data_IF_269353983057
#
_entry.id   IF_269353983057
#
_cell.length_a   1.000
_cell.length_b   1.000
_cell.length_c   1.000
_cell.angle_alpha   90.00
_cell.angle_beta   90.00
_cell.angle_gamma   90.00
#
_symmetry.space_group_name_H-M   'P 1'
#
loop_
_entity.id
_entity.type
_entity.pdbx_description
1 polymer ?
#
# COMPACT_ATOMS: atom_id res chain seq x y z
N UNK A 1 85.20 30.81 6.06
CA UNK A 1 85.91 29.81 5.59
C UNK A 1 85.61 28.98 6.97
N UNK A 2 84.97 27.45 6.88
CA UNK A 2 85.67 26.35 7.72
C UNK A 2 84.82 26.61 9.28
N UNK A 3 84.28 25.65 9.35
CA UNK A 3 83.78 24.45 9.28
C UNK A 3 83.36 23.72 10.93
N UNK A 4 81.99 22.87 10.91
CA UNK A 4 81.86 21.99 11.85
C UNK A 4 82.57 21.82 13.32
N UNK A 5 81.48 21.32 14.09
CA UNK A 5 81.76 20.29 15.38
C UNK A 5 80.10 20.20 16.02
N UNK A 6 80.06 18.95 16.37
CA UNK A 6 79.40 18.28 17.91
C UNK A 6 78.32 18.64 18.51
N UNK A 7 77.31 17.76 18.91
CA UNK A 7 76.04 17.12 19.56
C UNK A 7 77.13 16.78 20.88
N UNK A 8 76.24 16.59 21.78
CA UNK A 8 75.02 15.42 22.28
C UNK A 8 74.47 15.40 22.94
N UNK A 9 72.89 14.74 23.21
CA UNK A 9 72.39 13.79 24.04
C UNK A 9 72.00 13.97 25.50
N UNK A 10 70.94 14.23 25.85
CA UNK A 10 70.20 13.74 27.09
C UNK A 10 69.32 12.34 26.93
N UNK A 11 70.01 11.92 28.45
CA UNK A 11 69.23 10.51 28.49
C UNK A 11 68.23 10.40 29.83
N UNK A 12 67.46 9.77 29.90
CA UNK A 12 66.13 9.10 30.45
C UNK A 12 66.50 8.44 31.53
N UNK A 13 66.12 8.51 33.24
CA UNK A 13 65.68 7.85 34.02
C UNK A 13 64.95 8.02 34.47
N UNK A 14 63.70 7.04 35.42
CA UNK A 14 63.81 6.17 36.15
C UNK A 14 63.09 5.69 37.08
N UNK A 15 62.51 4.29 36.91
CA UNK A 15 62.33 3.25 38.12
C UNK A 15 60.48 3.71 38.53
N UNK A 16 59.55 2.78 38.77
CA UNK A 16 59.80 2.10 39.38
C UNK A 16 59.31 0.60 39.52
N UNK A 17 59.48 -0.34 40.33
CA UNK A 17 59.28 -2.39 40.31
C UNK A 17 57.85 -2.55 40.49
N UNK A 18 57.22 -3.90 40.05
CA UNK A 18 57.02 -5.17 40.12
C UNK A 18 56.15 -5.33 41.62
N UNK A 19 55.44 -6.78 41.80
CA UNK A 19 54.78 -7.29 40.60
C UNK A 19 53.40 -8.01 41.51
N UNK A 20 52.86 -8.93 40.77
CA UNK A 20 51.80 -10.17 41.21
C UNK A 20 50.92 -10.69 40.39
N UNK A 21 51.46 -12.01 40.39
CA UNK A 21 50.66 -13.31 39.79
C UNK A 21 49.69 -13.85 40.08
N UNK A 22 48.50 -13.71 39.00
CA UNK A 22 47.49 -15.24 38.97
C UNK A 22 46.74 -15.94 40.62
N UNK A 23 45.91 -15.74 40.50
CA UNK A 23 44.75 -17.34 40.88
C UNK A 23 43.20 -17.19 40.40
N UNK A 24 43.19 -18.22 39.67
CA UNK A 24 41.90 -18.35 39.04
C UNK A 24 40.75 -19.45 39.91
N UNK A 25 39.66 -18.80 39.63
CA UNK A 25 38.24 -18.86 40.82
C UNK A 25 37.18 -18.73 39.97
N UNK A 26 36.46 -19.91 39.65
CA UNK A 26 35.20 -20.53 38.61
C UNK A 26 34.30 -19.97 39.48
N UNK A 27 33.81 -18.66 38.77
CA UNK A 27 32.09 -19.71 38.77
C UNK A 27 31.05 -19.03 38.31
N UNK A 28 30.95 -20.14 36.86
CA UNK A 28 29.71 -19.76 35.53
C UNK A 28 28.48 -19.42 36.08
N UNK A 29 28.22 -17.79 36.56
CA UNK A 29 26.81 -17.40 36.22
C UNK A 29 26.25 -17.17 34.75
N UNK A 30 25.24 -18.20 34.44
CA UNK A 30 25.06 -17.95 33.31
C UNK A 30 23.85 -17.09 33.12
N UNK A 31 24.07 -15.60 32.06
CA UNK A 31 22.80 -15.29 32.58
C UNK A 31 21.66 -15.59 31.53
N UNK A 32 20.64 -15.64 32.36
CA UNK A 32 19.17 -16.17 32.13
C UNK A 32 18.97 -15.13 30.68
N UNK A 33 19.06 -15.52 29.70
CA UNK A 33 18.30 -14.93 27.85
C UNK A 33 16.97 -15.24 28.36
N UNK A 34 16.28 -13.60 28.91
CA UNK A 34 15.46 -13.97 28.38
C UNK A 34 14.94 -12.85 27.28
N UNK A 35 15.47 -13.57 25.79
CA UNK A 35 14.58 -13.14 25.07
C UNK A 35 13.66 -14.69 24.82
N UNK A 36 12.51 -14.30 24.81
CA UNK A 36 11.46 -14.89 24.36
C UNK A 36 11.53 -15.77 22.72
N UNK A 37 11.41 -16.67 22.24
CA UNK A 37 11.49 -16.71 21.35
C UNK A 37 10.67 -16.38 20.46
N UNK A 38 10.81 -15.59 19.51
CA UNK A 38 10.16 -15.06 18.24
C UNK A 38 9.18 -16.12 17.86
N UNK A 39 8.11 -16.95 18.45
CA UNK A 39 7.10 -17.15 17.28
C UNK A 39 6.92 -16.70 16.35
N UNK A 40 7.20 -17.59 15.49
CA UNK A 40 7.24 -17.49 13.99
C UNK A 40 6.20 -16.70 13.71
N UNK A 41 6.46 -15.19 13.68
CA UNK A 41 5.11 -14.31 13.43
C UNK A 41 4.38 -14.76 12.09
N UNK A 42 3.32 -15.08 12.19
CA UNK A 42 2.12 -15.08 11.03
C UNK A 42 2.24 -14.17 10.25
N UNK A 43 3.07 -13.95 9.21
CA UNK A 43 3.74 -13.11 7.85
C UNK A 43 2.03 -13.18 7.38
N UNK A 44 1.46 -11.49 7.43
CA UNK A 44 0.63 -11.41 7.07
C UNK A 44 0.51 -11.31 5.56
N UNK A 45 0.04 -12.50 4.77
CA UNK A 45 -0.01 -12.90 3.52
C UNK A 45 -0.74 -12.21 2.26
N UNK A 46 -1.68 -11.20 2.83
CA UNK A 46 -2.88 -10.96 2.18
C UNK A 46 -4.07 -9.97 3.24
N UNK A 47 -3.71 -8.39 3.24
CA UNK A 47 -4.48 -7.43 3.91
C UNK A 47 -5.89 -7.64 3.03
N UNK A 48 -6.93 -8.62 3.80
CA UNK A 48 -8.73 -8.76 3.36
C UNK A 48 -9.21 -6.78 3.81
N UNK A 49 -10.21 -6.00 3.01
CA UNK A 49 -10.73 -4.71 3.06
C UNK A 49 -11.65 -4.77 2.83
N UNK A 50 -12.91 -4.59 3.47
CA UNK A 50 -14.01 -4.29 2.43
C UNK A 50 -14.91 -5.47 1.59
N UNK A 51 -14.03 -6.87 1.77
CA UNK A 51 -14.70 -7.80 1.10
C UNK A 51 -14.01 -7.89 0.37
N UNK A 52 -12.79 -7.42 -0.06
CA UNK A 52 -11.78 -7.45 -1.73
C UNK A 52 -10.84 -7.63 -0.67
N UNK A 53 -9.59 -8.29 -1.15
CA UNK A 53 -8.18 -8.46 -1.10
C UNK A 53 -7.53 -7.66 -1.77
N UNK A 54 -6.54 -6.77 -0.65
CA UNK A 54 -5.87 -5.27 -1.08
C UNK A 54 -4.38 -6.08 -1.55
N UNK A 55 -4.22 -5.15 -2.82
CA UNK A 55 -2.01 -5.72 -2.68
C UNK A 55 -0.87 -5.13 -1.79
N UNK A 56 -0.50 -5.76 -1.30
CA UNK A 56 0.40 -5.77 -0.29
C UNK A 56 2.01 -5.13 -0.42
N UNK A 57 2.01 -5.21 -1.73
CA UNK A 57 3.31 -4.74 -1.94
C UNK A 57 3.18 -2.66 -2.53
N UNK A 58 2.05 -2.46 -2.23
CA UNK A 58 1.44 -0.79 -2.68
C UNK A 58 1.64 0.14 -1.27
N UNK A 59 1.65 1.03 -1.81
CA UNK A 59 1.27 2.22 -0.77
C UNK A 59 -0.37 2.07 -0.64
N UNK A 60 -0.52 2.45 0.79
CA UNK A 60 -2.06 2.50 1.56
C UNK A 60 -2.89 3.11 0.72
N UNK A 61 -2.84 4.40 0.25
CA UNK A 61 -3.19 5.45 -0.90
C UNK A 61 -3.81 4.90 -1.75
N UNK A 62 -3.08 3.95 -2.45
CA UNK A 62 -3.11 3.22 -3.87
C UNK A 62 -3.78 1.63 -3.93
N UNK A 63 -2.88 1.28 -2.82
CA UNK A 63 -4.08 -0.39 -2.09
C UNK A 63 -5.71 0.01 -1.93
N UNK A 64 -6.22 0.78 -1.65
CA UNK A 64 -7.54 1.35 -1.08
C UNK A 64 -8.04 1.27 -2.64
N UNK A 65 -7.76 2.11 -3.47
CA UNK A 65 -8.43 2.23 -4.41
C UNK A 65 -8.48 1.07 -5.57
N UNK A 66 -8.40 -0.13 -5.20
CA UNK A 66 -9.07 -1.70 -6.35
C UNK A 66 -10.12 -2.11 -5.19
N UNK A 67 -10.34 -1.06 -4.03
CA UNK A 67 -11.97 -1.12 -3.78
C UNK A 67 -13.03 -0.63 -4.40
N UNK A 68 -13.34 -1.16 -5.19
CA UNK A 68 -14.46 -0.25 -6.15
C UNK A 68 -15.72 0.85 -5.17
N UNK A 69 -15.32 1.89 -5.71
CA UNK A 69 -16.18 2.66 -4.81
C UNK A 69 -14.67 3.96 -4.08
N UNK A 70 -14.07 3.25 -3.83
CA UNK A 70 -12.74 4.10 -3.28
C UNK A 70 -11.78 4.56 -4.53
N UNK A 71 -11.92 6.17 -4.58
CA UNK A 71 -11.40 6.95 -5.56
C UNK A 71 -10.16 7.43 -4.84
N UNK A 72 -8.75 8.23 -5.55
CA UNK A 72 -8.04 9.10 -4.80
C UNK A 72 -8.68 10.07 -3.58
N UNK A 73 -9.58 10.76 -3.48
CA UNK A 73 -10.10 11.50 -2.90
C UNK A 73 -10.51 11.09 -1.83
N UNK A 74 -11.06 9.73 -1.68
CA UNK A 74 -11.70 9.22 -0.30
C UNK A 74 -10.58 8.04 0.26
N UNK A 75 -9.68 7.78 -0.48
CA UNK A 75 -8.52 6.91 0.09
C UNK A 75 -7.81 7.97 1.05
N UNK A 76 -7.36 9.17 0.08
CA UNK A 76 -6.96 9.94 1.14
C UNK A 76 -7.54 10.38 2.59
N UNK A 77 -8.62 10.73 2.31
CA UNK A 77 -9.83 10.92 3.47
C UNK A 77 -9.52 10.11 4.62
N UNK A 78 -9.63 8.58 4.11
CA UNK A 78 -10.02 7.48 5.30
C UNK A 78 -8.22 7.91 5.90
N UNK A 79 -6.92 8.12 5.25
CA UNK A 79 -5.98 7.88 5.78
C UNK A 79 -6.05 9.35 6.94
N UNK A 80 -6.20 10.79 5.97
CA UNK A 80 -6.26 11.69 7.29
C UNK A 80 -7.25 11.61 8.29
N UNK A 81 -8.38 10.50 8.54
CA UNK A 81 -9.52 10.88 9.09
C UNK A 81 -9.17 9.55 10.18
N UNK A 82 -8.03 8.81 10.34
CA UNK A 82 -7.39 7.64 11.10
C UNK A 82 -5.82 8.44 11.05
N UNK A 83 -5.62 9.14 10.58
CA UNK A 83 -4.42 9.95 11.20
C UNK A 83 -3.37 9.07 10.62
N UNK A 84 -2.98 7.96 9.80
CA UNK A 84 -2.14 7.30 9.27
C UNK A 84 -1.23 7.83 8.28
N UNK A 85 -0.21 7.90 8.07
CA UNK A 85 0.77 7.75 7.46
C UNK A 85 1.10 7.00 6.33
N UNK A 86 1.12 7.72 4.99
CA UNK A 86 1.37 6.53 3.61
C UNK A 86 2.09 5.43 3.79
N UNK A 87 2.39 4.77 4.53
CA UNK A 87 3.30 3.43 4.67
C UNK A 87 2.96 2.52 3.18
N UNK A 88 3.62 1.26 3.40
CA UNK A 88 3.38 -0.14 2.80
C UNK A 88 1.94 -0.93 3.19
N UNK A 89 1.12 -1.29 2.45
CA UNK A 89 0.30 -2.03 3.51
C UNK A 89 0.61 -3.38 3.98
N UNK A 90 1.82 -3.80 3.82
CA UNK A 90 2.64 -4.60 4.72
C UNK A 90 3.09 -4.54 5.99
N UNK A 91 3.30 -3.20 6.08
CA UNK A 91 3.67 -2.94 7.28
C UNK A 91 2.76 -2.31 8.50
N UNK A 92 1.69 -2.58 7.93
CA UNK A 92 0.16 -2.25 8.90
C UNK A 92 0.26 -2.89 9.87
N UNK A 93 0.07 -2.65 11.34
CA UNK A 93 -0.14 -3.16 12.41
C UNK A 93 -1.68 -3.76 12.19
N UNK A 94 -1.86 -5.29 12.84
CA UNK A 94 -2.94 -5.84 13.28
C UNK A 94 -4.24 -4.82 13.81
N UNK A 95 -4.45 -3.90 14.57
CA UNK A 95 -4.93 -2.64 15.18
C UNK A 95 -5.18 -1.58 14.23
N UNK A 96 -4.20 -1.19 13.22
CA UNK A 96 -4.24 -0.57 12.16
C UNK A 96 -5.08 -1.08 10.77
N UNK A 97 -5.01 -2.14 10.63
CA UNK A 97 -6.04 -3.07 9.69
C UNK A 97 -7.87 -3.19 10.80
N UNK A 98 -7.92 -3.26 11.71
CA UNK A 98 -9.14 -3.53 12.04
C UNK A 98 -9.74 -2.15 11.92
N UNK A 99 -9.20 -0.89 12.87
CA UNK A 99 -9.82 -0.25 12.38
C UNK A 99 -9.80 0.89 11.09
N UNK A 100 -9.01 0.41 10.14
CA UNK A 100 -9.11 0.40 8.71
C UNK A 100 -10.88 -0.08 8.02
N UNK A 101 -10.18 -0.96 8.45
CA UNK A 101 -11.99 -2.00 8.04
C UNK A 101 -12.81 -1.06 8.52
N UNK A 102 -13.25 -0.97 10.04
CA UNK A 102 -14.42 0.09 10.43
C UNK A 102 -14.65 0.82 9.73
N UNK A 103 -13.69 1.99 9.41
CA UNK A 103 -13.62 3.16 8.39
C UNK A 103 -14.61 2.71 6.99
N UNK A 104 -13.24 1.97 6.45
CA UNK A 104 -13.86 1.50 5.25
C UNK A 104 -15.52 1.36 5.16
N UNK A 105 -16.30 0.26 6.05
CA UNK A 105 -17.54 -0.13 6.54
C UNK A 105 -18.43 1.15 6.30
N UNK A 106 -17.97 2.14 6.64
CA UNK A 106 -18.55 3.33 6.43
C UNK A 106 -19.40 3.73 5.36
N UNK A 107 -18.64 3.86 4.18
CA UNK A 107 -18.70 3.85 2.51
C UNK A 107 -19.23 2.90 1.89
N UNK A 108 -20.55 3.24 0.99
CA UNK A 108 -20.83 2.07 -0.10
C UNK A 108 -19.54 1.59 -0.63
N UNK A 109 -19.24 0.44 -0.87
CA UNK A 109 -18.69 -0.13 -1.49
C UNK A 109 -19.44 -1.24 -2.65
N UNK A 110 -18.65 -1.79 -3.58
CA UNK A 110 -18.58 -2.61 -4.57
C UNK A 110 -20.05 -3.28 -4.56
N UNK A 111 -20.52 -4.27 -4.54
CA UNK A 111 -22.13 -4.70 -4.43
C UNK A 111 -22.76 -3.52 -4.33
N UNK A 112 -23.02 -2.90 -3.37
CA UNK A 112 -23.56 -1.92 -2.81
C UNK A 112 -23.83 -0.91 -3.55
N UNK A 113 -22.81 -0.29 -4.24
CA UNK A 113 -22.24 1.15 -5.64
C UNK A 113 -22.96 0.02 -6.75
N UNK A 114 -22.86 -1.12 -7.02
CA UNK A 114 -22.96 -1.72 -8.43
C UNK A 114 -24.62 -1.91 -8.43
N UNK A 115 -25.22 -2.39 -7.24
CA UNK A 115 -26.77 -2.19 -6.61
C UNK A 115 -27.03 -1.36 -7.22
N UNK A 116 -26.80 -0.14 -6.42
CA UNK A 116 -27.47 1.26 -6.69
C UNK A 116 -27.86 1.74 -8.09
N UNK A 117 -26.19 1.42 -8.64
CA UNK A 117 -26.47 2.03 -10.37
C UNK A 117 -27.46 1.44 -10.74
N UNK A 118 -27.34 0.07 -11.11
CA UNK A 118 -27.94 -1.21 -11.65
C UNK A 118 -29.68 -0.45 -11.34
N UNK A 119 -30.09 -0.32 -10.07
CA UNK A 119 -31.23 0.14 -9.66
C UNK A 119 -31.86 1.68 -10.35
N UNK A 120 -30.96 2.45 -10.05
CA UNK A 120 -31.22 3.56 -10.53
C UNK A 120 -31.24 3.90 -12.40
N UNK A 121 -30.22 2.96 -13.02
CA UNK A 121 -30.39 2.87 -14.40
C UNK A 121 -31.56 1.82 -14.48
N UNK A 122 -32.02 0.84 -13.98
CA UNK A 122 -33.49 -0.01 -14.24
C UNK A 122 -34.43 1.11 -13.97
N UNK A 123 -34.41 1.87 -13.01
CA UNK A 123 -35.48 2.86 -13.08
C UNK A 123 -35.57 4.09 -14.38
N UNK A 124 -34.95 4.03 -14.86
CA UNK A 124 -34.32 5.32 -16.02
C UNK A 124 -35.23 4.50 -17.06
N UNK A 125 -34.97 3.56 -17.24
CA UNK A 125 -35.18 2.11 -18.41
C UNK A 125 -36.91 1.85 -17.85
N UNK A 126 -37.32 2.08 -16.99
CA UNK A 126 -39.52 1.88 -16.64
C UNK A 126 -39.53 3.14 -17.02
N UNK A 127 -38.84 4.39 -16.66
CA UNK A 127 -39.50 5.10 -16.95
C UNK A 127 -39.74 6.29 -18.23
N UNK A 128 -38.82 5.23 -19.34
CA UNK A 128 -38.97 5.86 -20.41
C UNK A 128 -38.72 6.65 -21.17
N UNK A 129 -37.97 7.13 -20.43
CA UNK A 129 -37.43 9.09 -20.67
C UNK A 129 -36.03 9.04 -21.35
N UNK A 130 -35.96 9.80 -22.36
CA UNK A 130 -34.42 9.63 -23.32
C UNK A 130 -33.64 9.01 -22.98
N UNK A 131 -33.17 9.59 -22.04
CA UNK A 131 -31.88 8.63 -20.81
C UNK A 131 -32.14 7.41 -21.23
N UNK A 132 -33.50 6.60 -20.64
CA UNK A 132 -33.57 5.08 -20.26
C UNK A 132 -33.27 4.96 -21.63
N UNK A 133 -34.08 5.48 -22.74
CA UNK A 133 -33.82 4.82 -24.14
C UNK A 133 -32.57 4.26 -25.04
N UNK A 134 -32.15 5.56 -24.49
CA UNK A 134 -30.65 5.41 -24.93
C UNK A 134 -29.40 4.18 -23.99
N UNK A 135 -29.98 3.94 -23.06
CA UNK A 135 -29.54 2.99 -22.16
C UNK A 135 -29.94 1.23 -22.72
N UNK A 136 -30.94 1.77 -22.85
CA UNK A 136 -31.73 0.56 -23.95
C UNK A 136 -31.09 0.19 -24.99
N UNK A 137 -30.83 1.08 -25.85
CA UNK A 137 -30.03 0.91 -27.56
C UNK A 137 -28.52 0.91 -27.12
N UNK A 138 -28.35 1.18 -25.99
CA UNK A 138 -26.77 1.23 -26.29
C UNK A 138 -25.70 2.05 -26.88
N UNK A 139 -26.35 3.82 -26.96
CA UNK A 139 -25.44 4.96 -27.17
C UNK A 139 -25.80 5.96 -26.07
N UNK A 140 -24.40 6.43 -26.57
CA UNK A 140 -24.30 7.33 -25.09
C UNK A 140 -25.59 8.72 -25.21
N UNK A 141 -25.95 8.61 -23.88
CA UNK A 141 -26.82 9.89 -23.38
C UNK A 141 -26.62 10.97 -23.08
N UNK A 142 -25.06 11.89 -22.54
CA UNK A 142 -24.64 13.12 -22.59
C UNK A 142 -24.84 13.93 -24.05
N UNK A 143 -25.93 13.79 -24.52
CA UNK A 143 -25.41 14.56 -25.76
C UNK A 143 -25.17 14.63 -26.90
N UNK A 144 -23.72 13.90 -27.06
CA UNK A 144 -22.50 13.31 -27.89
C UNK A 144 -23.06 13.02 -29.08
N UNK A 145 -22.31 13.13 -29.98
CA UNK A 145 -22.55 12.52 -31.52
C UNK A 145 -22.92 11.42 -32.08
N UNK A 146 -23.54 10.49 -32.38
CA UNK A 146 -23.66 9.08 -32.55
C UNK A 146 -23.01 8.63 -33.94
N UNK A 147 -23.06 9.90 -35.03
CA UNK A 147 -22.92 9.28 -36.20
C UNK A 147 -20.57 8.47 -36.22
N UNK A 148 -20.15 9.40 -35.77
CA UNK A 148 -18.85 9.15 -35.51
C UNK A 148 -18.14 8.22 -34.46
N UNK A 149 -18.13 9.29 -33.11
CA UNK A 149 -17.52 8.80 -32.08
C UNK A 149 -18.37 8.07 -30.94
N UNK A 150 -18.78 6.88 -30.93
CA UNK A 150 -19.30 6.21 -30.09
C UNK A 150 -18.79 5.06 -30.02
N UNK A 151 -17.67 4.39 -29.97
CA UNK A 151 -17.49 2.70 -29.47
C UNK A 151 -17.14 2.57 -28.30
N UNK A 152 -16.21 2.68 -27.42
CA UNK A 152 -16.39 2.98 -26.16
C UNK A 152 -17.93 2.01 -25.80
N UNK A 153 -19.25 2.60 -26.16
CA UNK A 153 -20.13 2.48 -25.21
C UNK A 153 -21.09 1.15 -26.91
N UNK A 154 -20.86 1.46 -28.33
CA UNK A 154 -21.58 0.51 -28.91
C UNK A 154 -20.74 -1.22 -28.96
N UNK A 155 -18.99 -0.75 -28.39
CA UNK A 155 -18.44 -1.75 -28.17
C UNK A 155 -18.42 -1.98 -29.63
N UNK A 156 -17.14 -3.08 -30.27
CA UNK A 156 -16.52 -3.48 -31.25
C UNK A 156 -17.69 -3.62 -32.64
N UNK A 157 -16.67 -3.00 -33.66
CA UNK A 157 -17.72 -2.87 -34.81
C UNK A 157 -17.74 -4.73 -35.15
N UNK A 158 -19.06 -5.73 -34.89
CA UNK A 158 -19.31 -6.64 -35.22
C UNK A 158 -19.07 -6.78 -37.27
N UNK A 159 -18.90 -7.61 -37.30
CA UNK A 159 -18.26 -8.02 -38.79
C UNK A 159 -19.62 -8.38 -39.39
N UNK A 160 -20.61 -7.17 -40.28
CA UNK A 160 -21.86 -8.27 -40.90
C UNK A 160 -21.47 -9.47 -42.00
N UNK A 161 -21.69 -10.60 -41.69
CA UNK A 161 -21.24 -11.79 -42.96
C UNK A 161 -21.88 -11.27 -44.46
N UNK A 162 -21.50 -11.52 -44.74
CA UNK A 162 -21.31 -11.11 -46.61
C UNK A 162 -21.64 -9.76 -46.92
N UNK A 163 -20.69 -8.65 -46.46
CA UNK A 163 -20.60 -7.25 -46.91
C UNK A 163 -19.21 -7.06 -47.29
N UNK A 164 -19.02 -7.22 -48.55
CA UNK A 164 -17.78 -7.03 -49.48
C UNK A 164 -17.03 -5.74 -48.88
N UNK A 165 -15.93 -5.67 -48.49
CA UNK A 165 -14.94 -4.48 -48.12
C UNK A 165 -15.04 -4.09 -49.48
N UNK A 166 -16.24 -2.79 -49.89
CA UNK A 166 -15.59 -1.85 -50.89
C UNK A 166 -14.25 -0.79 -50.68
#
# INVERSE_FOLDING_TARGET
>A
MAQALATPVLPSLSLISNPISNSAKTSLSFPLTTTLPKIGGLSIKCARVGGVEIPNNKRVEYSLQYIHGIGRTTARQILNDLGFENKITKDFSEEELTTLREEVSKYMIEGDLRRFNALAIRRLKEIQCYRGVRHIQGLPCRGQRTKNNCRTLKGKRVAIPGKKKK
#
